data_IF_912267419827
#
_entry.id   IF_912267419827
#
_cell.length_a   1.000
_cell.length_b   1.000
_cell.length_c   1.000
_cell.angle_alpha   90.00
_cell.angle_beta   90.00
_cell.angle_gamma   90.00
#
_symmetry.space_group_name_H-M   'P 1'
#
loop_
_entity.id
_entity.type
_entity.pdbx_description
1 polymer ?
#
# COMPACT_ATOMS: atom_id res chain seq x y z
N UNK A 1 43.04 -7.85 -17.63
CA UNK A 1 42.57 -7.13 -16.43
C UNK A 1 41.77 -6.31 -16.92
N UNK A 2 40.67 -6.71 -17.21
CA UNK A 2 39.81 -5.79 -17.59
C UNK A 2 38.67 -5.26 -16.80
N UNK A 3 38.71 -4.05 -16.53
CA UNK A 3 37.73 -3.38 -16.00
C UNK A 3 36.31 -3.79 -16.57
N UNK A 4 35.42 -4.26 -16.05
CA UNK A 4 33.82 -4.48 -16.35
C UNK A 4 33.32 -3.10 -15.94
N UNK A 5 32.49 -2.12 -17.21
CA UNK A 5 32.43 -1.28 -17.18
C UNK A 5 30.96 -1.08 -16.07
N UNK A 6 30.76 -0.40 -15.23
CA UNK A 6 29.67 -0.41 -14.66
C UNK A 6 28.36 0.22 -15.41
N UNK A 7 27.86 -0.67 -16.07
CA UNK A 7 26.94 0.48 -17.16
C UNK A 7 25.81 0.50 -15.90
N UNK A 8 25.04 2.00 -15.90
CA UNK A 8 23.62 2.81 -14.94
C UNK A 8 22.96 1.94 -15.92
N UNK A 9 22.83 0.59 -16.65
CA UNK A 9 21.45 0.02 -16.84
C UNK A 9 21.09 -1.02 -16.62
N UNK A 10 20.51 -1.22 -15.42
CA UNK A 10 19.70 -1.97 -14.38
C UNK A 10 18.94 -1.21 -13.63
N UNK A 11 18.84 0.05 -14.04
CA UNK A 11 17.24 0.50 -13.04
C UNK A 11 16.29 0.22 -13.74
N UNK A 12 15.83 -1.10 -13.50
CA UNK A 12 14.37 -1.57 -13.72
C UNK A 12 13.71 -0.26 -12.47
N UNK A 13 13.02 0.60 -12.79
CA UNK A 13 13.22 1.58 -12.14
C UNK A 13 11.40 1.24 -11.07
N UNK A 14 11.50 0.09 -10.49
CA UNK A 14 10.43 -0.04 -10.14
C UNK A 14 10.49 0.40 -8.59
N UNK A 15 9.23 1.65 -8.70
CA UNK A 15 9.06 2.58 -7.69
C UNK A 15 9.06 1.84 -6.87
N UNK A 16 10.01 2.58 -5.26
CA UNK A 16 9.98 1.99 -4.27
C UNK A 16 8.52 1.66 -3.38
N UNK A 17 8.46 0.42 -2.50
CA UNK A 17 7.10 0.14 -2.53
C UNK A 17 7.24 1.40 -0.04
N UNK A 18 6.09 1.57 -0.10
CA UNK A 18 5.95 2.91 1.78
C UNK A 18 5.17 2.36 1.82
N UNK A 19 5.35 2.22 3.54
CA UNK A 19 4.07 1.69 4.31
C UNK A 19 3.37 3.19 4.94
N UNK A 20 2.22 3.48 3.88
CA UNK A 20 1.06 4.83 4.56
C UNK A 20 1.04 4.57 5.90
N UNK A 21 1.01 5.42 6.87
CA UNK A 21 0.03 5.32 8.23
C UNK A 21 -1.10 6.33 7.99
N UNK A 22 -2.11 5.66 8.15
CA UNK A 22 -3.47 6.06 8.02
C UNK A 22 -4.24 5.98 9.62
N UNK A 23 -5.56 6.83 9.44
CA UNK A 23 -6.39 7.22 10.61
C UNK A 23 -7.15 5.73 10.53
N UNK A 24 -7.46 5.52 11.36
CA UNK A 24 -8.42 3.97 12.56
C UNK A 24 -9.28 3.69 11.42
N UNK A 25 -9.50 3.14 10.73
CA UNK A 25 -10.89 2.72 9.96
C UNK A 25 -10.70 3.12 8.76
N UNK A 26 -9.59 4.24 8.36
CA UNK A 26 -10.03 4.86 6.88
C UNK A 26 -8.78 3.74 5.89
N UNK A 27 -8.22 2.64 6.55
CA UNK A 27 -7.00 2.09 5.43
C UNK A 27 -7.74 1.55 3.93
N UNK A 28 -8.67 0.90 3.55
CA UNK A 28 -9.92 0.74 2.84
C UNK A 28 -9.53 2.24 1.70
N UNK A 29 -10.52 3.45 2.16
CA UNK A 29 -10.62 4.67 1.60
C UNK A 29 -9.68 5.22 1.11
N UNK A 30 -8.40 5.31 1.81
CA UNK A 30 -7.18 5.42 1.25
C UNK A 30 -6.64 4.05 0.29
N UNK A 31 -6.86 3.58 0.15
CA UNK A 31 -6.15 2.45 -1.02
C UNK A 31 -7.20 2.85 -1.90
N UNK A 32 -8.66 2.88 -2.19
CA UNK A 32 -8.95 3.25 -3.20
C UNK A 32 -8.81 4.65 -3.71
N UNK A 33 -8.30 5.86 -2.63
CA UNK A 33 -8.08 6.85 -3.78
C UNK A 33 -6.87 6.88 -4.02
N UNK A 34 -5.64 6.04 -3.11
CA UNK A 34 -4.61 5.93 -3.82
C UNK A 34 -4.60 4.92 -5.65
N UNK A 35 -5.34 3.86 -6.04
CA UNK A 35 -6.10 3.49 -6.84
C UNK A 35 -6.36 4.18 -7.90
N UNK A 36 -7.45 5.34 -7.52
CA UNK A 36 -8.28 5.97 -8.38
C UNK A 36 -6.91 7.40 -8.90
N UNK A 37 -6.06 7.31 -8.45
CA UNK A 37 -4.46 8.15 -8.62
C UNK A 37 -4.08 7.14 -9.52
N UNK A 38 -3.91 6.05 -10.10
CA UNK A 38 -3.47 5.43 -10.36
C UNK A 38 -2.42 4.85 -9.77
N UNK A 39 -1.90 4.77 -8.45
CA UNK A 39 -0.49 4.27 -7.82
C UNK A 39 -1.44 2.94 -7.62
N UNK A 40 -0.19 2.27 -7.83
CA UNK A 40 -0.09 0.53 -7.16
C UNK A 40 -0.26 0.45 -5.77
N UNK A 41 -1.66 -0.12 -5.16
CA UNK A 41 -1.80 -0.11 -3.77
C UNK A 41 -1.77 -1.55 -2.90
N UNK A 42 -2.04 -2.00 -1.82
CA UNK A 42 -1.68 -3.21 -1.41
C UNK A 42 -2.03 -2.88 0.48
N UNK A 43 -3.19 -3.53 0.28
CA UNK A 43 -4.04 -3.52 1.52
C UNK A 43 -4.40 -5.58 2.13
N UNK A 44 -2.83 -5.85 2.90
CA UNK A 44 -3.36 -6.97 3.90
C UNK A 44 -4.53 -7.24 4.47
N UNK A 45 -5.57 -7.47 4.00
CA UNK A 45 -6.69 -7.81 4.71
C UNK A 45 -7.05 -9.58 5.40
N UNK A 46 -7.42 -9.40 6.55
CA UNK A 46 -7.60 -11.37 7.09
C UNK A 46 -8.92 -11.17 6.92
N UNK A 47 -9.84 -12.29 7.23
CA UNK A 47 -11.32 -12.49 7.39
C UNK A 47 -11.69 -12.46 9.02
N UNK A 48 -12.17 -11.69 9.77
CA UNK A 48 -12.96 -12.20 10.91
C UNK A 48 -13.80 -12.11 11.47
N UNK A 49 -14.37 -13.19 12.31
CA UNK A 49 -15.59 -12.44 12.33
C UNK A 49 -15.96 -11.36 13.67
N UNK A 50 -17.00 -10.90 13.20
CA UNK A 50 -17.62 -9.54 13.79
C UNK A 50 -18.75 -9.84 14.68
N UNK A 51 -19.03 -9.83 16.05
CA UNK A 51 -20.11 -10.15 16.44
C UNK A 51 -20.89 -8.71 16.92
N UNK A 52 -22.10 -8.44 16.08
CA UNK A 52 -23.44 -7.64 15.88
C UNK A 52 -24.18 -8.05 16.92
N UNK A 53 -25.25 -7.19 17.49
CA UNK A 53 -25.76 -7.11 18.48
C UNK A 53 -27.29 -8.58 18.17
N UNK A 54 -27.25 -9.15 17.56
CA UNK A 54 -27.99 -10.31 16.89
C UNK A 54 -27.36 -10.99 16.21
N UNK A 55 -26.42 -11.16 15.47
CA UNK A 55 -25.74 -11.69 14.09
C UNK A 55 -23.98 -11.59 14.00
N UNK A 56 -23.58 -13.03 13.51
CA UNK A 56 -22.36 -13.12 13.47
C UNK A 56 -22.10 -12.87 11.59
N UNK A 57 -21.33 -11.59 11.88
CA UNK A 57 -21.12 -11.46 10.27
C UNK A 57 -19.15 -11.28 10.02
N UNK A 58 -18.87 -11.97 8.90
CA UNK A 58 -17.73 -12.31 8.18
C UNK A 58 -17.06 -11.11 7.92
N UNK A 59 -15.96 -10.25 8.59
CA UNK A 59 -15.84 -9.01 8.16
C UNK A 59 -14.17 -9.02 7.51
N UNK A 60 -13.91 -8.40 6.49
CA UNK A 60 -12.20 -8.06 6.00
C UNK A 60 -11.85 -7.49 7.11
N UNK A 61 -10.77 -7.41 7.76
CA UNK A 61 -10.07 -6.56 8.97
C UNK A 61 -8.44 -6.82 8.37
N UNK A 62 -8.06 -5.46 8.68
CA UNK A 62 -6.85 -4.95 7.92
C UNK A 62 -5.61 -5.55 8.84
N UNK A 63 -4.57 -6.65 8.42
CA UNK A 63 -3.95 -7.37 8.94
C UNK A 63 -3.00 -6.93 9.60
N UNK A 64 -2.57 -5.06 8.88
CA UNK A 64 -1.49 -4.36 9.84
C UNK A 64 -2.83 -3.27 10.09
N UNK A 65 -3.22 -3.05 10.65
CA UNK A 65 -4.33 -1.78 11.18
C UNK A 65 -3.43 -0.75 11.29
N UNK A 66 -4.21 0.63 10.84
CA UNK A 66 -3.49 2.03 10.63
C UNK A 66 -2.57 1.90 9.22
N UNK A 67 -2.39 0.70 8.60
CA UNK A 67 -1.08 0.47 7.68
C UNK A 67 -2.11 0.29 6.18
N UNK A 68 -1.42 1.48 5.13
CA UNK A 68 -1.44 0.82 3.87
C UNK A 68 -0.58 1.16 2.67
N UNK A 69 0.35 0.03 1.97
CA UNK A 69 1.22 0.16 0.85
C UNK A 69 0.94 0.73 -0.04
N UNK A 70 2.15 1.31 -0.61
CA UNK A 70 1.62 1.83 -2.02
C UNK A 70 3.44 1.72 -2.57
N UNK A 71 3.11 2.03 -3.90
CA UNK A 71 4.19 1.90 -4.25
C UNK A 71 4.20 3.04 -5.26
N UNK A 72 5.33 4.09 -5.34
CA UNK A 72 5.99 5.47 -6.15
C UNK A 72 6.75 6.03 -6.33
N UNK A 73 7.66 7.14 -7.07
CA UNK A 73 8.22 7.56 -6.92
C UNK A 73 8.16 8.74 -5.79
N UNK A 74 9.48 9.37 -5.54
CA UNK A 74 8.88 10.13 -4.17
C UNK A 74 8.66 11.70 -4.87
N UNK A 75 8.91 12.03 -5.91
CA UNK A 75 8.97 13.10 -6.78
C UNK A 75 7.57 12.80 -6.79
N UNK A 76 6.83 11.91 -7.00
CA UNK A 76 5.36 12.06 -6.60
C UNK A 76 4.45 12.23 -5.38
N UNK A 77 5.13 12.30 -4.27
CA UNK A 77 4.56 12.28 -2.65
C UNK A 77 3.56 14.02 -2.77
N UNK A 78 3.89 14.62 -3.18
CA UNK A 78 3.01 15.40 -2.89
C UNK A 78 1.78 15.40 -2.98
N UNK A 79 1.21 14.82 -4.24
CA UNK A 79 -0.19 14.18 -4.42
C UNK A 79 -0.62 13.21 -4.10
N UNK A 80 0.12 13.08 -2.60
CA UNK A 80 -0.37 11.10 -2.18
C UNK A 80 -0.37 11.90 -0.08
N UNK A 81 -0.12 13.30 0.23
CA UNK A 81 -0.49 13.60 1.37
C UNK A 81 -1.85 14.15 1.21
#
# INVERSE_FOLDING_TARGET
MTAVPLSPETAVESAPWFALWTRSRHEQVVREQLERKQIETFLPTITRWSRWKDRRKKVAWPLFPGYCFARFDTAQRLGIL
#
